data_IF_045963697857
#
_entry.id   IF_045963697857
#
_cell.length_a   1.000
_cell.length_b   1.000
_cell.length_c   1.000
_cell.angle_alpha   90.00
_cell.angle_beta   90.00
_cell.angle_gamma   90.00
#
_symmetry.space_group_name_H-M   'P 1'
#
loop_
_entity.id
_entity.type
_entity.pdbx_description
1 polymer ?
#
# COMPACT_ATOMS: atom_id res chain seq x y z
N UNK A 1 12.48 -17.21 4.60
CA UNK A 1 12.34 -15.30 4.33
C UNK A 1 11.58 -14.84 5.17
N UNK A 2 11.41 -13.34 6.28
CA UNK A 2 10.43 -12.33 6.60
C UNK A 2 9.97 -11.44 5.40
N UNK A 3 11.10 -11.01 4.40
CA UNK A 3 10.99 -10.41 3.83
C UNK A 3 11.18 -10.72 2.02
N UNK A 4 10.53 -10.79 1.27
CA UNK A 4 10.41 -11.03 -0.51
C UNK A 4 10.25 -10.05 -1.30
N UNK A 5 11.53 -10.21 -2.35
CA UNK A 5 11.58 -9.19 -3.37
C UNK A 5 10.97 -9.71 -4.59
N UNK A 6 9.81 -9.99 -4.73
CA UNK A 6 9.44 -10.29 -6.30
C UNK A 6 9.45 -9.61 -7.27
N UNK A 7 11.12 -9.53 -8.32
CA UNK A 7 11.56 -8.13 -8.98
C UNK A 7 10.70 -9.02 -10.49
N UNK A 8 10.00 -7.89 -11.34
CA UNK A 8 9.09 -7.96 -12.57
C UNK A 8 8.32 -9.36 -12.10
N UNK A 9 7.44 -9.22 -11.63
CA UNK A 9 6.48 -10.16 -10.91
C UNK A 9 5.34 -10.14 -12.45
N UNK A 10 5.82 -9.18 -13.01
CA UNK A 10 4.54 -9.45 -14.72
C UNK A 10 5.39 -10.36 -15.76
N UNK A 11 6.58 -10.71 -15.22
CA UNK A 11 7.18 -11.93 -16.23
C UNK A 11 7.07 -13.12 -15.66
N UNK A 12 7.08 -13.49 -14.60
CA UNK A 12 6.55 -14.65 -14.04
C UNK A 12 4.75 -15.11 -14.87
N UNK A 13 4.51 -16.40 -15.18
CA UNK A 13 3.40 -17.02 -15.39
C UNK A 13 2.41 -16.76 -14.77
N UNK A 14 1.21 -16.73 -15.15
CA UNK A 14 -0.42 -16.46 -14.62
C UNK A 14 -0.10 -17.56 -12.93
N UNK A 15 0.63 -18.71 -13.56
CA UNK A 15 0.57 -20.02 -12.59
C UNK A 15 1.40 -19.31 -11.36
N UNK A 16 2.50 -18.92 -11.60
CA UNK A 16 3.70 -18.37 -10.55
C UNK A 16 3.25 -17.02 -9.87
N UNK A 17 2.79 -16.20 -10.14
CA UNK A 17 2.06 -15.05 -9.86
C UNK A 17 1.14 -15.34 -8.69
N UNK A 18 -0.01 -16.33 -9.23
CA UNK A 18 -1.43 -17.22 -8.36
C UNK A 18 -0.79 -17.78 -6.90
N UNK A 19 0.47 -18.30 -7.14
CA UNK A 19 0.82 -18.92 -6.23
C UNK A 19 1.98 -17.84 -5.21
N UNK A 20 2.69 -17.15 -5.59
CA UNK A 20 3.03 -16.10 -4.70
C UNK A 20 1.72 -15.35 -3.80
N UNK A 21 0.89 -14.92 -4.59
CA UNK A 21 -0.78 -14.22 -4.02
C UNK A 21 -1.21 -15.24 -2.89
N UNK A 22 -1.47 -16.35 -3.18
CA UNK A 22 -2.01 -17.36 -2.70
C UNK A 22 -1.27 -17.14 -1.12
N UNK A 23 0.15 -17.46 -1.26
CA UNK A 23 0.70 -17.52 0.11
C UNK A 23 0.58 -15.99 0.99
N UNK A 24 1.10 -15.06 0.06
CA UNK A 24 0.31 -13.78 1.20
C UNK A 24 -1.28 -13.61 1.43
N UNK A 25 -1.66 -14.79 0.93
CA UNK A 25 -3.40 -14.05 1.79
C UNK A 25 -3.32 -15.43 2.85
N UNK A 26 -2.75 -16.99 2.54
CA UNK A 26 -2.94 -17.91 3.24
C UNK A 26 -2.10 -18.00 4.36
N UNK A 27 -1.03 -17.69 3.95
CA UNK A 27 0.10 -17.60 4.92
C UNK A 27 1.10 -18.71 5.58
N UNK A 28 0.49 -19.69 4.12
CA UNK A 28 0.95 -20.77 4.26
C UNK A 28 1.39 -21.36 2.94
N UNK A 29 1.79 -22.78 2.30
CA UNK A 29 2.08 -23.27 1.37
C UNK A 29 1.89 -24.71 1.43
N UNK A 30 0.98 -25.26 0.73
CA UNK A 30 1.10 -27.04 0.64
C UNK A 30 1.83 -27.77 -1.10
N UNK A 31 2.56 -28.42 -0.25
CA UNK A 31 3.50 -29.31 -1.35
C UNK A 31 3.33 -30.68 -0.97
N UNK A 32 2.91 -30.87 -2.14
CA UNK A 32 3.19 -32.92 -1.66
C UNK A 32 2.29 -33.61 -0.76
N UNK A 33 1.23 -32.75 -0.39
CA UNK A 33 0.50 -32.91 0.78
C UNK A 33 0.67 -32.59 1.91
N UNK A 34 1.54 -31.31 1.87
CA UNK A 34 2.69 -31.59 3.45
C UNK A 34 2.18 -29.67 3.23
N UNK A 35 2.02 -29.36 4.34
CA UNK A 35 1.65 -27.85 4.36
C UNK A 35 2.92 -26.84 5.38
N UNK A 36 3.17 -26.37 4.77
CA UNK A 36 3.96 -25.23 5.34
C UNK A 36 4.39 -23.92 5.95
N UNK A 37 4.28 -23.70 7.03
CA UNK A 37 3.80 -21.91 7.69
C UNK A 37 4.77 -21.06 7.26
N UNK A 38 3.81 -19.59 6.52
CA UNK A 38 5.27 -18.99 6.51
C UNK A 38 6.07 -18.64 8.04
N UNK A 39 6.84 -17.58 8.17
CA UNK A 39 7.46 -16.68 9.27
C UNK A 39 6.37 -15.78 9.57
N UNK A 40 6.91 -15.33 10.76
CA UNK A 40 6.16 -13.88 11.09
C UNK A 40 7.27 -12.77 11.36
N UNK A 41 6.88 -11.66 10.97
CA UNK A 41 6.66 -11.66 9.74
C UNK A 41 6.77 -12.12 8.37
N UNK A 42 6.00 -11.73 7.43
CA UNK A 42 5.43 -12.33 5.99
C UNK A 42 5.18 -10.39 5.15
N UNK A 43 6.54 -10.54 4.76
CA UNK A 43 6.35 -8.91 4.12
C UNK A 43 6.89 -9.32 2.35
N UNK A 44 5.80 -8.82 1.43
CA UNK A 44 6.30 -9.04 -0.30
C UNK A 44 6.55 -7.96 -0.93
N UNK A 45 7.55 -7.20 -1.02
CA UNK A 45 7.60 -6.15 -2.09
C UNK A 45 7.43 -7.05 -3.64
N UNK A 46 6.87 -6.38 -4.57
CA UNK A 46 7.02 -6.81 -5.98
C UNK A 46 6.93 -5.66 -7.12
N UNK A 47 7.81 -5.65 -7.85
CA UNK A 47 8.10 -4.75 -8.73
C UNK A 47 7.25 -5.26 -10.23
N UNK A 48 7.07 -4.31 -11.12
CA UNK A 48 6.90 -4.07 -12.12
C UNK A 48 7.32 -3.16 -13.37
N UNK A 49 7.88 -3.75 -14.25
CA UNK A 49 8.22 -3.03 -15.35
C UNK A 49 7.55 -2.84 -16.44
N UNK A 50 7.12 -1.97 -17.09
CA UNK A 50 5.94 -1.22 -17.65
C UNK A 50 5.97 -0.94 -19.52
N UNK A 51 7.71 -1.06 -19.75
CA UNK A 51 8.32 -0.31 -20.69
C UNK A 51 8.37 -1.51 -21.82
N UNK A 52 8.69 -3.07 -21.30
CA UNK A 52 8.63 -4.02 -22.22
C UNK A 52 7.33 -4.95 -22.38
N UNK A 53 6.73 -4.75 -23.82
CA UNK A 53 5.66 -4.84 -24.09
C UNK A 53 5.83 -6.01 -24.97
N UNK A 54 6.95 -7.40 -24.51
CA UNK A 54 6.63 -8.12 -25.15
C UNK A 54 7.05 -9.57 -23.62
N UNK A 55 6.38 -10.91 -23.81
CA UNK A 55 6.51 -11.72 -22.79
C UNK A 55 6.03 -11.28 -21.34
N UNK A 56 5.18 -10.35 -21.56
CA UNK A 56 4.72 -9.69 -19.97
C UNK A 56 3.16 -10.22 -20.00
N UNK A 57 2.73 -10.85 -18.54
CA UNK A 57 1.86 -10.97 -18.07
C UNK A 57 0.95 -10.25 -16.86
N UNK A 58 0.54 -9.32 -17.40
CA UNK A 58 0.20 -8.15 -16.63
C UNK A 58 -0.97 -9.25 -15.23
N UNK A 59 -0.49 -8.49 -14.01
CA UNK A 59 -1.23 -9.41 -12.68
C UNK A 59 -2.55 -8.58 -12.73
N UNK A 60 -4.03 -9.66 -12.85
CA UNK A 60 -5.43 -9.27 -13.04
C UNK A 60 -5.66 -8.31 -11.68
N UNK A 61 -6.75 -7.38 -11.85
CA UNK A 61 -7.21 -6.61 -10.66
C UNK A 61 -7.66 -6.96 -9.25
N UNK A 62 -8.16 -8.10 -9.09
CA UNK A 62 -8.23 -9.10 -8.45
C UNK A 62 -7.17 -9.73 -7.63
N UNK A 63 -5.92 -9.67 -8.77
CA UNK A 63 -4.47 -9.76 -7.50
C UNK A 63 -3.91 -8.36 -7.22
N UNK A 64 -4.01 -7.21 -8.05
CA UNK A 64 -3.37 -6.45 -7.37
C UNK A 64 -4.08 -6.08 -6.05
N UNK A 65 -5.49 -6.17 -5.86
CA UNK A 65 -6.45 -5.80 -4.76
C UNK A 65 -5.78 -6.51 -3.54
N UNK A 66 -4.30 -7.50 -3.68
CA UNK A 66 -4.08 -7.82 -2.45
C UNK A 66 -2.76 -6.80 -1.75
N UNK A 67 -2.03 -5.96 -2.80
CA UNK A 67 -1.10 -5.27 -2.35
C UNK A 67 -1.38 -4.82 -1.03
N UNK A 68 -1.19 -3.99 -0.19
CA UNK A 68 -1.34 -2.83 0.50
C UNK A 68 -1.67 -1.75 -0.37
N UNK A 69 -0.68 -1.14 -0.76
CA UNK A 69 -0.58 -0.28 -1.63
C UNK A 69 0.49 -0.54 -2.79
N UNK A 70 0.37 0.53 -3.68
CA UNK A 70 1.29 0.70 -4.96
C UNK A 70 1.99 2.09 -5.32
N UNK A 71 3.00 2.07 -5.23
CA UNK A 71 4.18 2.97 -5.13
C UNK A 71 4.42 3.05 -6.92
N UNK A 72 4.85 4.57 -7.06
CA UNK A 72 5.65 4.89 -8.21
C UNK A 72 6.79 5.50 -7.92
N UNK A 73 7.85 4.48 -8.36
CA UNK A 73 9.21 5.08 -7.87
C UNK A 73 9.83 5.83 -8.88
N UNK A 74 10.00 7.31 -9.06
CA UNK A 74 10.80 8.04 -10.00
C UNK A 74 12.50 8.25 -9.71
N UNK A 75 13.07 8.93 -10.64
CA UNK A 75 14.68 8.92 -10.07
C UNK A 75 14.73 10.24 -9.01
N UNK A 76 15.93 10.10 -8.47
CA UNK A 76 16.47 10.68 -7.50
C UNK A 76 16.52 11.88 -8.13
N UNK A 77 16.39 13.21 -7.23
CA UNK A 77 16.61 14.76 -7.74
C UNK A 77 18.20 14.34 -7.76
N UNK A 78 18.44 15.51 -8.41
CA UNK A 78 19.83 15.66 -8.54
C UNK A 78 21.09 15.40 -7.59
N UNK A 79 20.76 16.40 -6.43
CA UNK A 79 21.40 16.46 -5.14
C UNK A 79 20.97 15.10 -4.16
N UNK A 80 20.10 14.24 -4.47
CA UNK A 80 20.07 12.47 -3.62
C UNK A 80 20.68 12.18 -4.60
N UNK A 81 21.03 12.48 -5.88
CA UNK A 81 21.84 11.25 -6.52
C UNK A 81 23.50 11.84 -6.54
N UNK A 82 23.55 12.97 -5.93
CA UNK A 82 25.18 13.57 -5.65
C UNK A 82 25.46 12.07 -4.44
N UNK A 83 24.56 12.65 -3.90
CA UNK A 83 24.48 11.68 -2.14
C UNK A 83 24.90 10.36 -2.44
N UNK A 84 23.85 10.28 -3.39
CA UNK A 84 23.91 8.26 -3.48
C UNK A 84 25.89 8.26 -3.71
N UNK A 85 26.32 8.67 -5.18
CA UNK A 85 27.37 8.56 -5.56
C UNK A 85 28.60 8.53 -4.81
N UNK A 86 28.55 9.90 -4.24
CA UNK A 86 29.32 10.27 -3.17
C UNK A 86 29.25 9.14 -1.65
N UNK A 87 28.38 8.51 -1.30
CA UNK A 87 28.19 7.38 0.05
C UNK A 87 28.64 6.16 -0.75
N UNK A 88 28.38 6.06 -2.00
CA UNK A 88 29.49 4.57 -2.48
C UNK A 88 30.87 4.35 -2.63
N UNK A 89 31.40 5.24 -2.52
CA UNK A 89 32.55 5.64 -3.27
C UNK A 89 33.99 5.12 -2.56
N UNK A 90 33.33 5.05 -1.11
CA UNK A 90 34.32 4.32 -0.20
C UNK A 90 33.74 2.91 0.51
N UNK A 91 32.94 2.92 0.76
CA UNK A 91 32.10 1.59 1.53
C UNK A 91 30.72 1.20 0.94
N UNK A 92 30.70 -0.03 1.18
CA UNK A 92 29.04 -0.50 1.03
C UNK A 92 27.91 0.05 2.08
N UNK A 93 27.27 1.26 2.17
CA UNK A 93 26.91 1.61 3.64
C UNK A 93 25.88 0.17 4.24
N UNK A 94 25.56 -0.75 3.33
CA UNK A 94 25.02 -1.79 4.10
C UNK A 94 25.31 -2.75 4.79
N UNK A 95 27.00 -2.65 4.14
CA UNK A 95 27.41 -3.75 5.51
C UNK A 95 27.91 -3.07 6.86
N UNK A 96 27.50 -1.90 6.84
CA UNK A 96 27.77 -1.55 8.42
C UNK A 96 26.23 -0.87 9.20
N UNK A 97 25.37 -1.44 8.52
CA UNK A 97 24.35 -1.75 9.37
C UNK A 97 23.83 -2.50 10.63
N UNK A 98 23.27 -1.96 11.48
CA UNK A 98 23.35 -2.86 12.62
C UNK A 98 22.14 -3.02 13.16
N UNK A 99 21.15 -4.37 13.47
CA UNK A 99 20.24 -4.35 13.71
C UNK A 99 19.67 -3.81 14.92
N UNK A 100 18.21 -2.86 14.58
CA UNK A 100 17.93 -1.94 15.95
C UNK A 100 16.67 -2.66 16.29
N UNK A 101 15.73 -3.85 15.69
CA UNK A 101 15.01 -4.61 16.05
C UNK A 101 15.29 -5.94 15.35
N UNK A 102 13.95 -6.69 16.60
CA UNK A 102 14.72 -8.07 15.70
C UNK A 102 12.79 -8.38 15.20
N UNK A 103 12.49 -9.89 14.54
CA UNK A 103 11.42 -10.19 13.80
C UNK A 103 10.30 -10.14 14.84
N UNK A 104 10.48 -10.42 16.24
CA UNK A 104 9.04 -10.86 17.18
C UNK A 104 8.94 -9.45 17.62
N UNK A 105 9.97 -8.47 17.26
CA UNK A 105 9.79 -6.98 17.60
C UNK A 105 8.96 -6.18 16.92
N UNK A 106 9.35 -6.47 15.80
CA UNK A 106 8.32 -6.55 14.37
C UNK A 106 6.81 -6.83 14.64
N UNK A 107 6.86 -7.92 14.82
CA UNK A 107 5.23 -8.28 15.14
C UNK A 107 4.67 -7.83 16.60
N UNK A 108 5.65 -7.01 17.19
CA UNK A 108 4.56 -6.19 18.43
C UNK A 108 4.22 -5.53 17.95
N UNK A 109 5.05 -4.38 17.34
CA UNK A 109 5.19 -3.33 16.43
C UNK A 109 3.63 -3.39 15.16
N UNK A 110 3.38 -4.19 14.56
CA UNK A 110 2.11 -4.41 13.60
C UNK A 110 1.02 -4.68 14.82
N UNK A 111 1.36 -5.31 16.15
CA UNK A 111 -0.02 -4.89 16.60
C UNK A 111 -0.20 -4.16 17.49
N UNK A 112 0.46 -3.37 18.12
CA UNK A 112 0.33 -2.05 18.76
C UNK A 112 -0.30 -0.84 17.59
N UNK A 113 0.66 -0.89 16.34
CA UNK A 113 -0.28 0.12 14.98
C UNK A 113 -1.77 -0.42 15.20
N UNK A 114 -1.80 -1.50 15.22
CA UNK A 114 -3.60 -2.00 15.12
C UNK A 114 -4.28 -1.45 16.22
N UNK A 115 -3.95 -0.52 17.63
CA UNK A 115 -4.04 -0.39 18.62
C UNK A 115 -4.52 1.58 18.31
N UNK A 116 -3.63 2.39 17.29
CA UNK A 116 -3.98 3.38 17.14
C UNK A 116 -5.57 3.76 17.01
N UNK A 117 -5.98 4.67 17.29
CA UNK A 117 -7.21 5.13 17.90
C UNK A 117 -7.99 5.87 16.30
N UNK A 118 -8.44 5.37 15.77
CA UNK A 118 -9.46 5.54 14.44
C UNK A 118 -10.64 6.10 15.15
N UNK A 119 -10.69 7.38 15.01
CA UNK A 119 -12.26 8.08 15.42
C UNK A 119 -13.38 7.61 14.75
N UNK A 120 -14.69 7.69 15.69
CA UNK A 120 -15.76 7.55 14.00
C UNK A 120 -16.00 8.44 13.18
N UNK A 121 -15.42 9.38 13.04
CA UNK A 121 -15.70 11.05 11.89
C UNK A 121 -14.13 10.40 11.44
N UNK A 122 -13.56 10.00 11.66
CA UNK A 122 -12.01 9.50 10.18
C UNK A 122 -12.62 8.23 9.87
N UNK A 123 -13.07 7.54 10.66
CA UNK A 123 -13.96 6.14 9.94
C UNK A 123 -14.71 6.73 8.97
N UNK A 124 -15.43 7.08 9.03
CA UNK A 124 -16.72 7.90 8.13
C UNK A 124 -15.98 8.46 7.22
N UNK A 125 -15.22 9.39 7.42
CA UNK A 125 -14.65 10.14 6.15
C UNK A 125 -14.12 8.98 4.97
N UNK A 126 -13.15 7.89 5.84
CA UNK A 126 -12.64 6.95 4.87
C UNK A 126 -13.88 6.13 4.60
N UNK A 127 -14.81 6.03 4.89
CA UNK A 127 -16.02 5.03 3.98
C UNK A 127 -16.46 5.91 3.04
N UNK A 128 -16.36 7.22 2.93
CA UNK A 128 -17.16 8.26 2.13
C UNK A 128 -16.18 8.57 1.29
N UNK A 129 -14.99 8.46 1.06
CA UNK A 129 -14.15 8.55 -0.18
C UNK A 129 -13.51 7.14 -0.69
N UNK A 130 -13.70 5.81 -0.40
CA UNK A 130 -13.88 4.83 -0.39
C UNK A 130 -15.70 4.47 -1.67
N UNK A 131 -16.44 5.17 -0.98
CA UNK A 131 -17.90 4.98 -1.40
C UNK A 131 -17.53 6.27 -3.06
N UNK A 132 -17.00 6.93 -2.61
CA UNK A 132 -16.58 7.98 -4.03
C UNK A 132 -16.25 7.12 -4.97
N UNK A 133 -15.10 6.45 -4.61
CA UNK A 133 -14.51 5.74 -6.08
C UNK A 133 -15.54 4.58 -6.47
N UNK A 134 -16.96 4.18 -6.04
CA UNK A 134 -17.38 3.70 -6.51
C UNK A 134 -18.86 3.63 -7.51
N UNK A 135 -19.13 5.12 -6.71
CA UNK A 135 -19.87 5.80 -7.66
C UNK A 135 -19.52 7.09 -8.72
N UNK A 136 -18.18 7.15 -8.96
CA UNK A 136 -17.66 8.43 -9.36
C UNK A 136 -17.88 8.04 -10.98
N UNK A 137 -18.55 8.93 -12.10
CA UNK A 137 -19.02 8.53 -13.00
C UNK A 137 -17.73 8.14 -14.14
N UNK A 138 -16.64 8.28 -13.90
CA UNK A 138 -15.58 8.21 -14.63
C UNK A 138 -15.04 6.84 -14.21
N UNK A 139 -15.68 6.43 -13.22
CA UNK A 139 -14.82 4.73 -12.42
C UNK A 139 -16.12 3.61 -12.72
N UNK A 140 -15.13 2.61 -13.86
CA UNK A 140 -16.34 1.33 -13.97
C UNK A 140 -16.08 0.39 -12.66
N UNK A 141 -15.14 0.06 -11.87
CA UNK A 141 -14.71 -0.75 -10.48
C UNK A 141 -13.96 0.68 -9.42
N UNK A 142 -14.76 0.42 -8.56
CA UNK A 142 -14.30 1.45 -7.27
C UNK A 142 -13.33 0.66 -6.42
N UNK A 143 -12.61 0.63 -5.54
CA UNK A 143 -12.18 0.23 -4.42
C UNK A 143 -13.13 -0.74 -3.45
N UNK A 144 -12.38 -2.03 -3.57
CA UNK A 144 -13.28 -2.98 -2.60
C UNK A 144 -13.52 -2.89 -0.82
N UNK A 145 -13.97 -3.49 -0.41
CA UNK A 145 -13.73 -3.87 0.98
C UNK A 145 -12.44 -3.94 1.87
N UNK A 146 -11.56 -4.59 1.18
CA UNK A 146 -10.12 -4.90 1.51
C UNK A 146 -9.28 -3.46 1.31
N UNK A 147 -9.66 -2.59 0.39
CA UNK A 147 -9.22 -0.91 0.13
C UNK A 147 -9.13 -0.38 1.33
N UNK A 148 -10.96 -0.51 1.83
CA UNK A 148 -11.09 0.30 2.79
C UNK A 148 -10.23 -0.08 4.42
N UNK A 149 -10.00 -1.91 4.35
CA UNK A 149 -8.96 -2.28 5.51
C UNK A 149 -7.79 -2.14 5.99
N UNK A 150 -7.31 -2.22 4.09
CA UNK A 150 -5.78 -1.52 4.04
C UNK A 150 -5.51 -0.20 4.53
N UNK A 151 -6.41 0.93 3.85
CA UNK A 151 -6.48 2.43 4.00
C UNK A 151 -5.98 2.71 5.51
N UNK A 152 -7.15 1.97 6.18
CA UNK A 152 -7.27 2.17 7.78
C UNK A 152 -5.88 1.59 8.51
N UNK A 153 -5.70 0.26 8.09
CA UNK A 153 -3.99 -0.32 8.94
C UNK A 153 -3.44 0.79 8.58
N UNK A 154 -3.13 1.22 7.23
CA UNK A 154 -1.72 2.00 6.85
C UNK A 154 -1.92 3.62 7.25
N UNK A 155 -2.73 3.78 7.53
CA UNK A 155 -3.27 5.48 8.77
C UNK A 155 -2.84 4.78 10.03
N UNK A 156 -3.29 4.15 10.22
CA UNK A 156 -3.08 3.70 11.52
C UNK A 156 -1.37 3.42 11.52
N UNK A 157 -0.45 2.66 10.89
CA UNK A 157 1.03 3.32 10.94
C UNK A 157 1.51 3.90 10.56
N UNK A 158 0.80 5.04 10.02
CA UNK A 158 1.35 6.11 9.76
C UNK A 158 1.44 7.10 10.90
N UNK A 159 0.11 7.03 11.42
CA UNK A 159 0.27 7.64 12.74
C UNK A 159 1.03 7.26 13.96
N UNK A 160 1.28 5.74 13.93
CA UNK A 160 2.38 5.64 14.96
C UNK A 160 3.86 5.73 14.70
N UNK A 161 4.15 5.71 13.47
CA UNK A 161 5.19 5.94 12.78
C UNK A 161 5.99 7.80 13.42
N UNK A 162 4.65 8.40 13.26
CA UNK A 162 4.78 9.76 13.55
C UNK A 162 5.02 10.07 15.02
N UNK A 163 4.16 8.86 15.93
CA UNK A 163 4.56 9.01 16.99
C UNK A 163 3.25 9.60 18.10
N UNK A 164 2.06 9.51 16.76
CA UNK A 164 0.81 9.69 17.37
C UNK A 164 0.25 8.60 17.74
N UNK A 165 -0.88 8.67 18.73
CA UNK A 165 -1.89 7.50 19.19
C UNK A 165 -3.21 7.82 18.41
N UNK A 166 -3.22 8.84 17.79
CA UNK A 166 -4.60 8.60 16.77
C UNK A 166 -4.24 8.92 15.29
N UNK A 167 -5.35 8.53 14.24
CA UNK A 167 -5.22 8.74 13.11
C UNK A 167 -6.01 10.41 12.62
N UNK A 168 -5.17 11.16 12.03
CA UNK A 168 -6.16 12.03 11.27
C UNK A 168 -6.66 11.67 10.15
N UNK A 169 -7.67 12.96 9.40
CA UNK A 169 -8.32 13.21 7.82
C UNK A 169 -6.78 13.20 7.38
N UNK A 170 -5.93 13.88 7.18
CA UNK A 170 -4.42 13.79 6.59
C UNK A 170 -4.04 12.97 6.73
N UNK A 171 -3.50 12.48 7.52
CA UNK A 171 -3.28 10.58 6.79
C UNK A 171 -4.04 9.98 5.98
N UNK A 172 -5.03 9.97 6.02
CA UNK A 172 -6.17 9.42 5.29
C UNK A 172 -5.66 10.13 3.94
N UNK A 173 -5.84 11.03 3.41
CA UNK A 173 -5.50 11.55 2.77
C UNK A 173 -4.00 11.79 1.68
N UNK A 174 -3.15 11.61 2.81
CA UNK A 174 -1.82 11.11 2.30
C UNK A 174 -1.83 9.82 1.43
N UNK A 175 -2.51 8.95 2.58
CA UNK A 175 -2.52 7.21 1.68
C UNK A 175 -3.56 6.69 0.72
N UNK A 176 -4.50 7.40 1.13
CA UNK A 176 -5.49 7.45 -0.24
C UNK A 176 -5.12 6.85 -1.51
N UNK A 177 -4.60 8.39 -2.34
CA UNK A 177 -3.78 7.52 -3.56
C UNK A 177 -2.80 6.37 -3.99
N UNK A 178 -2.08 6.09 -2.74
CA UNK A 178 -1.03 4.95 -2.86
C UNK A 178 -1.77 3.35 -2.84
N UNK A 179 -2.88 3.57 -1.46
CA UNK A 179 -3.92 2.63 -1.37
C UNK A 179 -5.00 2.20 -2.32
N UNK A 180 -5.50 3.04 -2.89
CA UNK A 180 -7.38 3.08 -3.44
C UNK A 180 -6.76 3.27 -4.89
N UNK A 181 -5.88 4.36 -5.52
CA UNK A 181 -5.44 3.70 -7.09
C UNK A 181 -5.64 2.99 -8.25
N UNK A 182 -4.80 1.81 -7.39
CA UNK A 182 -4.63 0.39 -8.28
C UNK A 182 -6.30 -0.15 -7.90
N UNK A 183 -7.07 -0.20 -7.23
CA UNK A 183 -8.50 -0.39 -7.35
C UNK A 183 -9.43 0.15 -7.76
N UNK A 184 -8.61 0.83 -8.36
CA UNK A 184 -10.10 1.90 -9.29
C UNK A 184 -8.94 1.77 -10.78
N UNK A 185 -10.28 1.20 -11.01
CA UNK A 185 -10.45 0.94 -12.66
C UNK A 185 -11.71 2.05 -13.44
N UNK A 186 -10.72 2.86 -14.53
CA UNK A 186 -11.36 3.34 -15.07
C UNK A 186 -12.09 3.00 -16.05
N UNK A 187 -13.19 3.91 -16.64
CA UNK A 187 -14.06 3.91 -17.85
C UNK A 187 -13.32 3.59 -19.26
N UNK A 188 -13.16 3.22 -20.59
CA UNK A 188 -12.65 3.44 -21.18
C UNK A 188 -12.43 4.39 -21.84
N UNK A 189 -13.28 5.25 -22.15
CA UNK A 189 -13.92 7.03 -22.67
C UNK A 189 -12.89 8.08 -21.27
N UNK A 190 -12.68 7.43 -20.19
CA UNK A 190 -12.01 8.67 -19.60
C UNK A 190 -10.45 8.54 -19.59
N UNK A 191 -10.21 7.25 -19.81
CA UNK A 191 -8.64 6.84 -19.84
C UNK A 191 -8.40 7.25 -20.85
N UNK A 192 -8.87 7.27 -22.25
CA UNK A 192 -8.63 7.43 -23.64
C UNK A 192 -8.83 9.28 -23.51
N UNK A 193 -8.92 10.12 -22.15
CA UNK A 193 -8.78 11.19 -22.28
C UNK A 193 -7.57 11.91 -21.18
N UNK A 194 -7.00 10.81 -20.87
CA UNK A 194 -5.65 11.04 -20.14
C UNK A 194 -5.84 10.93 -18.72
N UNK A 195 -7.02 11.12 -18.04
CA UNK A 195 -7.40 10.37 -16.43
C UNK A 195 -6.77 9.27 -15.67
N UNK A 196 -5.85 9.81 -14.96
CA UNK A 196 -5.35 8.37 -14.65
C UNK A 196 -6.00 8.27 -12.97
N UNK A 197 -6.28 6.69 -12.52
CA UNK A 197 -6.53 6.31 -11.24
C UNK A 197 -6.22 7.24 -9.98
N UNK A 198 -5.08 7.78 -9.78
CA UNK A 198 -4.63 8.74 -9.24
C UNK A 198 -5.12 9.97 -8.94
N UNK A 199 -5.28 10.47 -10.34
CA UNK A 199 -6.03 11.92 -10.71
C UNK A 199 -7.73 11.92 -10.05
N UNK A 200 -8.20 10.75 -10.34
CA UNK A 200 -9.79 10.89 -10.17
C UNK A 200 -9.62 10.43 -8.27
N UNK A 201 -8.42 9.63 -7.84
CA UNK A 201 -8.48 9.89 -6.58
C UNK A 201 -8.57 11.34 -6.04
N UNK A 202 -7.13 11.72 -6.18
CA UNK A 202 -7.40 13.29 -5.55
C UNK A 202 -8.55 14.29 -6.13
N UNK A 203 -9.06 13.84 -7.07
CA UNK A 203 -10.73 14.32 -7.63
C UNK A 203 -11.67 14.55 -6.60
N UNK A 204 -11.46 13.03 -6.06
CA UNK A 204 -12.69 12.49 -4.48
C UNK A 204 -12.06 13.32 -3.96
N UNK A 205 -11.04 13.59 -3.25
CA UNK A 205 -10.52 14.09 -1.90
C UNK A 205 -10.92 15.66 -1.89
N UNK A 206 -10.24 15.99 -3.35
CA UNK A 206 -10.58 17.75 -2.75
C UNK A 206 -12.09 17.56 -3.22
N UNK A 207 -13.15 16.96 -3.76
CA UNK A 207 -14.92 17.24 -3.43
C UNK A 207 -15.33 16.53 -1.60
N UNK A 208 -14.45 16.14 -1.35
CA UNK A 208 -15.37 15.79 0.22
C UNK A 208 -14.83 16.54 0.95
N UNK A 209 -16.00 17.13 2.10
CA UNK A 209 -15.69 17.74 3.19
C UNK A 209 -14.76 17.09 4.49
N UNK A 210 -13.79 17.54 5.36
CA UNK A 210 -13.19 17.14 6.00
C UNK A 210 -13.99 16.84 7.32
N UNK A 211 -14.19 16.01 7.81
CA UNK A 211 -14.63 16.32 9.18
C UNK A 211 -14.57 17.06 10.12
N UNK A 212 -15.25 18.29 10.64
CA UNK A 212 -14.31 18.97 11.55
C UNK A 212 -14.95 18.99 12.99
N UNK A 213 -13.97 18.88 13.70
CA UNK A 213 -13.84 18.66 15.12
C UNK A 213 -13.04 17.64 16.35
N UNK A 214 -11.68 17.01 15.52
CA UNK A 214 -11.21 15.99 15.47
C UNK A 214 -9.61 16.26 16.72
N UNK A 215 -9.60 17.98 16.94
CA UNK A 215 -8.18 18.10 17.62
C UNK A 215 -7.71 17.94 18.97
N UNK A 216 -9.28 18.07 19.68
CA UNK A 216 -9.12 18.40 21.41
C UNK A 216 -9.91 17.42 22.00
N UNK A 217 -11.23 16.90 22.01
CA UNK A 217 -12.26 16.96 23.14
C UNK A 217 -12.12 15.42 23.32
N UNK A 218 -11.83 14.23 22.60
CA UNK A 218 -12.36 13.16 22.67
C UNK A 218 -10.66 12.56 23.58
N UNK A 219 -9.47 12.93 23.79
CA UNK A 219 -8.42 12.08 24.38
C UNK A 219 -8.70 12.24 26.08
N UNK A 220 -9.68 12.44 26.65
CA UNK A 220 -9.92 13.10 27.92
C UNK A 220 -10.40 12.28 28.60
N UNK A 221 -10.84 11.10 28.94
CA UNK A 221 -11.18 9.66 29.64
C UNK A 221 -10.12 8.83 29.91
#
# INVERSE_FOLDING_TARGET
ANVVLADEVNRATPKTQSALLECMEERQVTVDGITYVLPSPFFVIATQNNIELSGTYPLPEAQLDRFAARLSIGYPGREDEARILSSQVHTRPVDAIEPVVNAEEVVRIQRAARDVHVSPAVQGYLLEIVAATRSHPAVLLGASPRGSLALMHVCQALAAINGRPYVTPDDVKAMAAPVLAHRVILRPEHRARGLSPVACVAEILQRLPVPVGLVRDEVAV
#
